data_IF_322452136359
#
_entry.id   IF_322452136359
#
_cell.length_a   1.000
_cell.length_b   1.000
_cell.length_c   1.000
_cell.angle_alpha   90.00
_cell.angle_beta   90.00
_cell.angle_gamma   90.00
#
_symmetry.space_group_name_H-M   'P 1'
#
loop_
_entity.id
_entity.type
_entity.pdbx_description
1 polymer ?
#
# COMPACT_ATOMS: atom_id res chain seq x y z
N UNK A 1 -11.64 -15.80 26.90
CA UNK A 1 -12.41 -14.55 25.85
C UNK A 1 -11.62 -13.74 24.12
N UNK A 2 -11.91 -15.27 23.72
CA UNK A 2 -10.94 -14.83 21.90
C UNK A 2 -11.82 -13.31 21.55
N UNK A 3 -10.92 -11.80 21.93
CA UNK A 3 -11.63 -10.54 21.39
C UNK A 3 -11.53 -10.58 19.95
N UNK A 4 -12.99 -10.60 19.19
CA UNK A 4 -12.55 -10.67 17.81
C UNK A 4 -11.93 -9.40 17.30
N UNK A 5 -10.78 -9.57 16.58
CA UNK A 5 -10.63 -8.44 15.56
C UNK A 5 -11.11 -8.30 14.89
N UNK A 6 -11.50 -6.66 14.73
CA UNK A 6 -12.55 -6.17 13.81
C UNK A 6 -11.73 -6.38 12.29
N UNK A 7 -12.16 -6.97 11.57
CA UNK A 7 -11.52 -6.22 10.14
C UNK A 7 -12.44 -5.19 9.66
N UNK A 8 -11.34 -4.12 9.97
CA UNK A 8 -12.05 -2.98 9.10
C UNK A 8 -12.17 -3.39 7.42
N UNK A 9 -12.75 -2.86 6.63
CA UNK A 9 -12.82 -2.78 5.39
C UNK A 9 -12.19 -1.19 5.00
N UNK A 10 -10.67 -1.66 4.08
CA UNK A 10 -10.30 -0.47 3.86
C UNK A 10 -10.77 -0.35 2.03
N UNK A 11 -11.08 1.35 2.12
CA UNK A 11 -11.29 1.90 1.57
C UNK A 11 -10.14 2.48 0.07
N UNK A 12 -10.24 2.35 -0.79
CA UNK A 12 -9.32 2.47 -1.64
C UNK A 12 -9.94 3.52 -3.06
N UNK A 13 -9.58 4.20 -3.58
CA UNK A 13 -9.92 4.99 -4.62
C UNK A 13 -8.57 5.29 -5.62
N UNK A 14 -8.86 4.86 -7.03
CA UNK A 14 -7.73 5.09 -7.70
C UNK A 14 -8.97 6.27 -9.28
N UNK A 15 -7.95 7.21 -9.27
CA UNK A 15 -8.23 8.61 -9.94
C UNK A 15 -7.10 8.41 -11.54
N UNK A 16 -7.96 8.21 -12.56
CA UNK A 16 -7.67 8.38 -13.66
C UNK A 16 -7.88 9.67 -14.34
N UNK A 17 -6.59 10.16 -14.93
CA UNK A 17 -7.12 11.04 -15.69
C UNK A 17 -6.81 11.35 -17.15
N UNK A 18 -7.48 11.20 -18.55
CA UNK A 18 -7.12 11.15 -19.48
C UNK A 18 -6.47 12.74 -20.23
N UNK A 19 -4.92 12.68 -20.55
CA UNK A 19 -5.15 13.43 -21.74
C UNK A 19 -5.74 13.56 -23.00
N UNK A 20 -5.40 14.92 -23.81
CA UNK A 20 -5.97 14.63 -24.93
C UNK A 20 -4.66 14.62 -26.15
N UNK A 21 -3.89 14.25 -25.35
CA UNK A 21 -2.92 13.42 -25.88
C UNK A 21 -2.55 11.77 -25.68
N UNK A 22 -3.58 11.22 -24.59
CA UNK A 22 -4.36 10.01 -25.01
C UNK A 22 -3.42 9.26 -23.99
N UNK A 23 -2.36 10.09 -22.99
CA UNK A 23 -1.50 9.44 -21.74
C UNK A 23 -2.76 10.00 -20.87
N UNK A 24 -2.30 8.96 -19.55
CA UNK A 24 -3.25 8.06 -18.86
C UNK A 24 -2.41 8.92 -17.25
N UNK A 25 -2.99 9.91 -16.36
CA UNK A 25 -2.31 9.68 -14.85
C UNK A 25 -3.25 8.89 -14.23
N UNK A 26 -2.78 8.04 -13.21
CA UNK A 26 -3.37 7.31 -12.55
C UNK A 26 -2.75 7.52 -10.82
N UNK A 27 -3.98 8.20 -9.85
CA UNK A 27 -3.43 8.19 -8.59
C UNK A 27 -4.22 7.63 -7.85
N UNK A 28 -3.50 6.82 -7.07
CA UNK A 28 -4.17 5.92 -5.73
C UNK A 28 -4.34 6.53 -4.81
N UNK A 29 -5.46 6.52 -3.87
CA UNK A 29 -5.37 7.18 -2.47
C UNK A 29 -6.19 5.92 -1.60
N UNK A 30 -5.84 6.10 -0.24
CA UNK A 30 -6.12 5.74 0.93
C UNK A 30 -5.49 4.06 0.85
N UNK A 31 -4.02 4.20 0.38
CA UNK A 31 -3.85 2.60 0.41
C UNK A 31 -2.65 3.20 0.82
N UNK A 32 -2.05 2.08 1.60
CA UNK A 32 -0.06 2.22 2.55
C UNK A 32 0.39 1.17 2.20
N UNK A 33 1.80 1.41 1.94
CA UNK A 33 2.80 0.19 1.74
C UNK A 33 2.52 -0.10 -0.30
N UNK A 34 2.74 -1.64 -0.15
CA UNK A 34 2.74 -2.04 -1.54
C UNK A 34 1.47 -1.96 -2.57
N UNK A 35 0.18 -2.14 -1.17
CA UNK A 35 -0.87 -2.06 -1.92
C UNK A 35 -1.23 -1.15 -2.74
N UNK A 36 -1.06 -0.05 -2.86
CA UNK A 36 -1.06 0.89 -3.90
C UNK A 36 -0.55 0.66 -5.51
N UNK A 37 0.51 -0.57 -5.42
CA UNK A 37 1.14 -0.88 -6.56
C UNK A 37 0.51 -1.99 -6.91
N UNK A 38 0.05 -2.75 -5.99
CA UNK A 38 -0.71 -4.35 -6.27
C UNK A 38 -1.98 -4.37 -6.86
N UNK A 39 -2.92 -2.99 -6.47
CA UNK A 39 -4.09 -2.70 -6.63
C UNK A 39 -4.28 -2.60 -8.33
N UNK A 40 -3.32 -1.73 -8.90
CA UNK A 40 -3.09 -1.30 -10.20
C UNK A 40 -2.71 -2.17 -11.21
N UNK A 41 -2.09 -2.87 -10.81
CA UNK A 41 -1.00 -3.61 -12.06
C UNK A 41 -1.58 -4.41 -12.97
N UNK A 42 -3.20 -4.91 -12.44
CA UNK A 42 -3.96 -5.41 -13.63
C UNK A 42 -4.43 -4.50 -14.64
N UNK A 43 -4.65 -3.64 -14.27
CA UNK A 43 -5.38 -2.25 -15.23
C UNK A 43 -3.83 -1.59 -15.83
N UNK A 44 -3.11 -1.33 -15.35
CA UNK A 44 -1.86 -0.49 -15.73
C UNK A 44 -1.13 -1.78 -17.24
N UNK A 45 -1.30 -3.23 -17.13
CA UNK A 45 -0.89 -4.36 -18.14
C UNK A 45 -2.44 -3.90 -18.76
N UNK A 46 -3.63 -3.74 -18.79
CA UNK A 46 -4.59 -3.64 -19.93
C UNK A 46 -4.42 -2.25 -20.93
N UNK A 47 -3.78 -1.13 -20.49
CA UNK A 47 -3.66 0.18 -20.48
C UNK A 47 -2.21 0.56 -21.66
N UNK A 48 -1.41 -0.18 -21.33
CA UNK A 48 -0.02 -0.21 -21.91
C UNK A 48 1.05 -0.08 -20.74
N UNK A 49 2.42 0.78 -21.56
CA UNK A 49 3.28 0.49 -20.74
C UNK A 49 3.33 1.79 -19.89
N UNK A 50 4.05 1.72 -18.22
CA UNK A 50 4.19 2.70 -17.54
C UNK A 50 5.84 3.95 -17.81
N UNK A 51 5.12 4.52 -18.16
CA UNK A 51 6.41 6.12 -18.63
C UNK A 51 6.71 6.17 -17.09
N UNK A 52 6.37 6.47 -16.18
CA UNK A 52 6.82 7.27 -14.70
C UNK A 52 6.07 6.76 -14.00
N UNK A 53 6.31 6.49 -13.35
CA UNK A 53 6.12 6.04 -11.10
C UNK A 53 6.22 6.83 -10.40
N UNK A 54 5.59 7.21 -10.01
CA UNK A 54 6.03 8.29 -8.38
C UNK A 54 5.28 7.44 -7.20
N UNK A 55 6.06 7.15 -6.02
CA UNK A 55 5.54 6.69 -4.55
C UNK A 55 5.50 7.72 -3.89
N UNK A 56 3.74 7.62 -3.81
CA UNK A 56 3.77 8.69 -2.80
C UNK A 56 4.01 8.38 -0.69
N UNK A 57 4.50 9.39 -0.48
CA UNK A 57 4.19 9.40 1.20
C UNK A 57 3.72 7.88 2.26
N UNK A 58 2.24 7.84 1.40
CA UNK A 58 1.77 6.66 2.14
C UNK A 58 2.10 5.04 1.65
N UNK A 59 2.68 5.31 0.93
CA UNK A 59 3.93 3.79 0.20
C UNK A 59 4.88 3.60 1.40
N UNK A 60 5.45 4.27 1.80
CA UNK A 60 6.44 3.71 2.94
C UNK A 60 5.32 3.55 4.51
N UNK A 61 4.13 3.93 4.44
CA UNK A 61 3.28 3.71 5.53
C UNK A 61 3.04 2.48 5.72
N UNK A 62 3.18 1.39 7.10
CA UNK A 62 2.67 0.31 7.08
C UNK A 62 3.73 -0.81 7.78
N UNK A 63 5.11 -0.43 6.62
CA UNK A 63 6.15 -1.22 7.10
C UNK A 63 6.92 -0.87 8.75
N UNK A 64 5.81 -1.35 9.62
CA UNK A 64 6.87 -1.66 10.63
C UNK A 64 7.01 -2.89 10.81
N UNK A 65 8.07 -3.03 10.91
CA UNK A 65 8.90 -4.21 11.11
C UNK A 65 8.56 -4.60 12.98
N UNK A 66 7.37 -5.13 13.44
CA UNK A 66 7.29 -5.58 14.76
C UNK A 66 9.09 -6.33 15.32
N UNK A 67 9.50 -5.60 15.45
CA UNK A 67 10.84 -5.92 16.29
C UNK A 67 10.58 -6.63 17.53
N UNK A 68 10.05 -7.73 17.49
CA UNK A 68 9.69 -8.27 18.99
C UNK A 68 10.91 -8.15 19.83
N UNK A 69 11.44 -7.56 20.72
CA UNK A 69 12.61 -7.60 21.71
C UNK A 69 11.94 -8.44 22.29
N UNK A 70 12.55 -9.37 22.42
CA UNK A 70 12.16 -10.84 23.44
C UNK A 70 13.43 -10.03 24.77
N UNK A 71 12.88 -9.27 25.79
CA UNK A 71 13.62 -9.34 26.69
C UNK A 71 14.30 -10.53 27.39
N UNK A 72 14.69 -11.41 27.61
CA UNK A 72 15.18 -12.34 27.78
C UNK A 72 15.94 -11.74 29.38
N UNK A 73 15.08 -11.69 30.13
CA UNK A 73 15.58 -11.88 32.34
C UNK A 73 16.04 -12.82 32.64
N UNK A 74 17.75 -12.51 31.83
CA UNK A 74 18.73 -13.12 33.02
C UNK A 74 18.62 -13.63 34.27
N UNK A 75 17.97 -14.18 34.64
CA UNK A 75 18.04 -14.67 36.46
C UNK A 75 19.03 -15.26 36.77
N UNK A 76 20.24 -14.39 37.20
CA UNK A 76 21.21 -14.82 37.88
C UNK A 76 21.08 -15.13 38.80
N UNK A 77 21.19 -16.11 39.41
CA UNK A 77 21.40 -16.96 40.79
C UNK A 77 22.63 -16.13 41.79
#
# INVERSE_FOLDING_TARGET
>A
MLGSARIMAEYQKIEYRIGKDGKITETVIGATGSSCTETTKGIEADLGDVESQELLPEYYEGDETITTDQTTSLNQY
#
